data_IF_091828811888
#
_entry.id   IF_091828811888
#
_cell.length_a   1.000
_cell.length_b   1.000
_cell.length_c   1.000
_cell.angle_alpha   90.00
_cell.angle_beta   90.00
_cell.angle_gamma   90.00
#
_symmetry.space_group_name_H-M   'P 1'
#
loop_
_entity.id
_entity.type
_entity.pdbx_description
1 polymer ?
#
# COMPACT_ATOMS: atom_id res chain seq x y z
N UNK A 1 21.68 -5.86 6.46
CA UNK A 1 20.51 -6.54 5.51
C UNK A 1 19.51 -5.88 5.42
N UNK A 2 19.04 -5.07 4.54
CA UNK A 2 18.29 -4.36 4.30
C UNK A 2 16.64 -5.49 3.88
N UNK A 3 15.65 -5.62 5.07
CA UNK A 3 14.26 -6.31 4.86
C UNK A 3 13.70 -5.37 3.62
N UNK A 4 13.30 -6.07 2.95
CA UNK A 4 12.41 -5.04 2.10
C UNK A 4 11.02 -6.34 2.76
N UNK A 5 9.87 -5.73 3.04
CA UNK A 5 8.78 -6.72 3.23
C UNK A 5 7.63 -6.06 1.93
N UNK A 6 7.28 -7.49 1.68
CA UNK A 6 5.96 -7.25 0.60
C UNK A 6 4.64 -7.34 1.24
N UNK A 7 3.42 -6.78 0.59
CA UNK A 7 2.15 -7.32 0.82
C UNK A 7 1.13 -7.28 -0.15
N UNK A 8 0.30 -7.88 -0.12
CA UNK A 8 -0.51 -8.16 -1.08
C UNK A 8 -1.93 -7.52 -1.15
N UNK A 9 -2.15 -6.39 -2.19
CA UNK A 9 -3.20 -5.40 -1.17
C UNK A 9 -4.32 -5.45 -2.30
N UNK A 10 -5.28 -6.15 -2.21
CA UNK A 10 -6.35 -6.65 -3.02
C UNK A 10 -7.40 -5.57 -2.77
N UNK A 11 -8.35 -4.58 -3.55
CA UNK A 11 -8.63 -3.79 -4.19
C UNK A 11 -9.76 -3.80 -4.97
N UNK A 12 -11.58 -4.02 -4.67
CA UNK A 12 -12.77 -3.93 -5.80
C UNK A 12 -12.56 -3.03 -7.36
N UNK A 13 -12.79 -3.50 -8.13
CA UNK A 13 -12.68 -2.55 -9.14
C UNK A 13 -13.05 -1.41 -9.18
N UNK A 14 -14.06 -1.02 -8.39
CA UNK A 14 -14.63 0.53 -8.18
C UNK A 14 -13.38 1.34 -7.86
N UNK A 15 -13.00 0.82 -6.74
CA UNK A 15 -12.03 1.35 -5.57
C UNK A 15 -10.89 1.38 -6.37
N UNK A 16 -10.31 0.99 -7.31
CA UNK A 16 -9.50 0.76 -8.22
C UNK A 16 -9.95 2.38 -9.22
N UNK A 17 -10.79 2.24 -9.98
CA UNK A 17 -11.06 2.90 -10.75
C UNK A 17 -11.51 4.81 -9.95
N UNK A 18 -12.03 4.57 -8.74
CA UNK A 18 -12.41 6.30 -8.46
C UNK A 18 -11.52 6.65 -7.60
N UNK A 19 -10.66 5.58 -7.12
CA UNK A 19 -9.46 5.79 -6.12
C UNK A 19 -10.15 5.73 -4.56
N UNK A 20 -9.32 5.46 -3.98
CA UNK A 20 -9.68 4.61 -2.30
C UNK A 20 -8.42 5.14 -1.42
N UNK A 21 -8.90 5.41 0.00
CA UNK A 21 -7.94 5.37 1.16
C UNK A 21 -8.26 4.35 1.80
N UNK A 22 -7.05 3.26 2.00
CA UNK A 22 -7.00 1.89 2.97
C UNK A 22 -5.83 2.24 4.02
N UNK A 23 -6.02 1.20 4.98
CA UNK A 23 -5.21 1.23 5.79
C UNK A 23 -4.58 -0.12 5.46
N UNK A 24 -3.14 -0.39 5.59
CA UNK A 24 -2.25 -1.93 5.47
C UNK A 24 -1.70 -2.11 6.83
N UNK A 25 -1.47 -3.29 6.84
CA UNK A 25 -0.91 -3.58 8.36
C UNK A 25 1.01 -3.74 7.63
N UNK A 26 1.73 -3.17 8.67
CA UNK A 26 3.07 -2.66 8.43
C UNK A 26 3.85 -3.76 9.92
N UNK A 27 4.56 -4.08 9.70
CA UNK A 27 5.90 -4.20 10.68
C UNK A 27 5.56 -3.85 12.02
N UNK A 28 6.00 -2.12 12.07
CA UNK A 28 5.60 -1.62 13.00
C UNK A 28 3.83 -0.47 13.35
N UNK A 29 3.32 -1.40 12.64
CA UNK A 29 1.81 -0.65 13.25
C UNK A 29 0.55 -0.55 11.73
N UNK A 30 0.08 0.28 11.63
CA UNK A 30 -0.65 0.85 10.36
C UNK A 30 -0.12 1.45 9.30
N UNK A 31 0.23 1.58 8.26
CA UNK A 31 0.21 2.85 7.57
C UNK A 31 -1.37 3.32 6.55
N UNK A 32 -1.31 4.37 6.21
CA UNK A 32 -2.63 5.17 5.31
C UNK A 32 -1.96 5.04 3.99
N UNK A 33 -2.92 3.90 2.98
CA UNK A 33 -2.11 4.20 1.79
C UNK A 33 -3.27 4.74 0.73
N UNK A 34 -2.95 5.82 -0.04
CA UNK A 34 -4.02 6.28 -0.68
C UNK A 34 -4.11 5.60 -2.23
N UNK A 35 -4.96 5.38 -2.73
CA UNK A 35 -4.84 4.67 -4.34
C UNK A 35 -5.40 5.54 -4.93
N UNK A 36 -5.17 6.02 -5.79
CA UNK A 36 -5.42 6.79 -7.35
C UNK A 36 -6.18 6.76 -7.77
N UNK A 37 -7.27 7.07 -7.91
CA UNK A 37 -8.07 6.46 -9.47
C UNK A 37 -7.29 6.31 -10.65
N UNK A 38 -8.02 5.22 -11.40
CA UNK A 38 -7.32 4.49 -12.52
C UNK A 38 -6.44 3.92 -12.02
N UNK A 39 -5.79 3.02 -11.17
CA UNK A 39 -4.95 2.89 -10.14
C UNK A 39 -4.64 1.00 -10.96
N UNK A 40 -3.73 0.39 -11.83
CA UNK A 40 -3.63 -0.63 -12.63
C UNK A 40 -3.52 -1.90 -11.62
N UNK A 41 -3.66 -3.01 -11.96
CA UNK A 41 -3.12 -4.05 -11.41
C UNK A 41 -1.78 -4.46 -11.71
N UNK A 42 -0.62 -4.93 -10.03
CA UNK A 42 0.47 -5.10 -10.21
C UNK A 42 1.14 -3.94 -10.05
N UNK A 43 0.31 -2.89 -10.03
CA UNK A 43 0.99 -1.72 -9.06
C UNK A 43 1.61 -1.61 -8.10
N UNK A 44 2.53 -1.49 -8.12
CA UNK A 44 4.12 -1.32 -6.35
C UNK A 44 3.64 -0.04 -5.91
N UNK A 45 3.04 0.19 -4.48
CA UNK A 45 3.06 1.72 -4.13
C UNK A 45 4.61 1.04 -2.84
N UNK A 46 5.76 2.47 -3.02
CA UNK A 46 6.48 2.30 -1.83
C UNK A 46 6.19 3.18 -1.15
N UNK A 47 5.81 2.59 0.12
CA UNK A 47 5.87 3.57 1.25
C UNK A 47 6.76 3.57 1.64
N UNK A 48 7.95 5.36 1.39
CA UNK A 48 9.17 5.61 2.12
C UNK A 48 8.62 6.05 3.51
N UNK A 49 9.17 5.64 4.17
CA UNK A 49 9.68 6.51 6.03
C UNK A 49 8.48 5.47 6.85
N UNK A 50 7.88 4.58 6.39
CA UNK A 50 7.20 3.54 7.46
C UNK A 50 7.77 1.78 7.25
N UNK A 51 8.86 1.79 6.76
CA UNK A 51 9.95 0.70 6.70
C UNK A 51 10.72 1.59 7.90
N UNK A 52 10.58 0.76 9.04
CA UNK A 52 11.73 0.67 10.55
C UNK A 52 13.18 1.55 10.58
N UNK A 53 12.67 2.74 10.83
CA UNK A 53 14.25 3.53 11.49
C UNK A 53 14.29 2.68 12.79
N UNK A 54 14.74 1.12 12.60
CA UNK A 54 15.46 0.50 13.74
C UNK A 54 16.69 0.13 13.22
#
# INVERSE_FOLDING_TARGET
MVLNAAFDLYITFPNAVFGTQIEVPTIDGRAKIKIPPGTQSGKIFRLKGKASRQ
#
